data_IF_427536820627
#
_entry.id   IF_427536820627
#
_cell.length_a   1.000
_cell.length_b   1.000
_cell.length_c   1.000
_cell.angle_alpha   90.00
_cell.angle_beta   90.00
_cell.angle_gamma   90.00
#
_symmetry.space_group_name_H-M   'P 1'
#
loop_
_entity.id
_entity.type
_entity.pdbx_description
1 polymer ?
#
# COMPACT_ATOMS: atom_id res chain seq x y z
N UNK A 1 -8.46 31.96 13.00
CA UNK A 1 -8.99 31.23 11.88
C UNK A 1 -9.59 32.81 10.53
N UNK A 2 -10.23 33.53 11.00
CA UNK A 2 -10.81 34.34 9.77
C UNK A 2 -9.61 35.47 9.10
N UNK A 3 -8.50 35.31 10.30
CA UNK A 3 -7.44 36.56 9.59
C UNK A 3 -7.13 35.20 8.41
N UNK A 4 -6.57 34.05 8.25
CA UNK A 4 -5.94 32.85 7.14
C UNK A 4 -7.58 32.98 6.21
N UNK A 5 -8.47 32.95 5.88
CA UNK A 5 -9.18 33.01 5.73
C UNK A 5 -9.16 33.83 4.44
N UNK A 6 -9.40 35.31 5.33
CA UNK A 6 -8.92 36.87 4.13
C UNK A 6 -7.84 36.93 4.04
N UNK A 7 -6.67 36.31 4.24
CA UNK A 7 -5.51 36.40 3.64
C UNK A 7 -5.66 35.73 2.12
N UNK A 8 -6.37 34.55 2.01
CA UNK A 8 -6.79 33.98 1.04
C UNK A 8 -7.75 34.09 0.28
N UNK A 9 -8.45 34.25 0.61
CA UNK A 9 -9.88 34.42 -0.15
C UNK A 9 -10.66 36.25 -0.13
N UNK A 10 -10.14 36.73 0.69
CA UNK A 10 -10.31 38.45 0.29
C UNK A 10 -9.13 38.95 -0.58
N UNK A 11 -9.83 39.59 -1.77
CA UNK A 11 -9.31 40.46 -2.70
C UNK A 11 -8.52 41.62 -2.34
N UNK A 12 -9.16 41.90 -1.39
CA UNK A 12 -8.67 43.16 -0.55
C UNK A 12 -7.44 43.31 0.31
N UNK A 13 -7.41 42.14 1.07
CA UNK A 13 -6.19 41.98 2.13
C UNK A 13 -4.99 40.47 1.33
N UNK A 14 -5.28 40.09 0.29
CA UNK A 14 -4.67 39.04 0.20
C UNK A 14 -3.13 39.47 -1.18
N UNK A 15 -2.15 39.16 -1.63
CA UNK A 15 -1.17 39.45 -2.48
C UNK A 15 -1.97 39.55 -4.23
N UNK A 16 -2.91 39.44 -4.42
CA UNK A 16 -3.67 39.96 -5.96
C UNK A 16 -4.22 41.14 -5.76
N UNK A 17 -4.37 41.72 -4.84
CA UNK A 17 -4.34 43.39 -4.02
C UNK A 17 -3.47 44.41 -4.93
N UNK A 18 -2.54 44.34 -5.73
CA UNK A 18 -1.63 44.98 -6.90
C UNK A 18 -2.55 44.98 -7.64
N UNK A 19 -2.96 43.60 -8.30
CA UNK A 19 -3.79 43.42 -9.55
C UNK A 19 -4.55 44.43 -10.27
N UNK A 20 -5.15 44.85 -11.59
CA UNK A 20 -6.02 45.65 -11.98
C UNK A 20 -8.01 44.82 -11.33
N UNK A 21 -8.51 45.32 -10.80
CA UNK A 21 -9.70 44.95 -10.22
C UNK A 21 -10.04 43.63 -11.06
N UNK A 22 -10.09 43.62 -12.61
CA UNK A 22 -10.92 42.65 -13.70
C UNK A 22 -10.15 41.52 -13.21
N UNK A 23 -8.75 41.48 -13.27
CA UNK A 23 -7.90 40.47 -12.78
C UNK A 23 -7.87 39.74 -11.58
N UNK A 24 -8.42 40.75 -10.47
CA UNK A 24 -8.28 40.03 -9.41
C UNK A 24 -9.69 39.09 -9.59
N UNK A 25 -10.41 39.51 -9.95
CA UNK A 25 -11.87 39.15 -10.21
C UNK A 25 -11.96 37.40 -10.76
N UNK A 26 -11.44 37.62 -11.92
CA UNK A 26 -10.94 36.26 -12.79
C UNK A 26 -10.43 35.03 -12.09
N UNK A 27 -9.00 35.62 -11.04
CA UNK A 27 -8.37 34.42 -10.11
C UNK A 27 -9.37 33.77 -9.29
N UNK A 28 -10.18 35.11 -8.47
CA UNK A 28 -11.04 34.62 -7.36
C UNK A 28 -11.51 33.92 -7.64
N UNK A 29 -12.24 34.07 -9.03
CA UNK A 29 -13.56 33.16 -9.16
C UNK A 29 -13.11 31.78 -9.51
N UNK A 30 -11.68 31.95 -10.18
CA UNK A 30 -10.96 30.09 -11.09
C UNK A 30 -10.68 29.75 -9.19
N UNK A 31 -10.10 30.61 -7.96
CA UNK A 31 -9.63 30.03 -6.50
C UNK A 31 -11.10 29.82 -6.23
N UNK A 32 -11.89 29.99 -6.69
CA UNK A 32 -13.28 29.48 -5.43
C UNK A 32 -13.68 28.11 -6.56
N UNK A 33 -13.97 27.95 -7.41
CA UNK A 33 -14.20 26.94 -8.59
C UNK A 33 -13.25 25.81 -8.19
N UNK A 34 -11.86 26.03 -7.96
CA UNK A 34 -11.14 25.33 -7.84
C UNK A 34 -11.38 24.86 -6.62
N UNK A 35 -11.27 25.41 -5.07
CA UNK A 35 -11.48 24.85 -4.29
C UNK A 35 -13.03 24.05 -3.50
N UNK A 36 -14.27 24.84 -4.47
CA UNK A 36 -14.71 23.83 -4.85
C UNK A 36 -15.35 22.64 -4.89
N UNK A 37 -14.52 22.40 -5.83
CA UNK A 37 -14.16 21.35 -6.93
C UNK A 37 -13.70 20.38 -5.90
N UNK A 38 -11.94 20.53 -5.11
CA UNK A 38 -11.32 19.90 -4.00
C UNK A 38 -12.50 19.35 -2.83
N UNK A 39 -13.01 20.94 -2.27
CA UNK A 39 -14.23 19.94 -1.69
C UNK A 39 -15.43 18.86 -1.82
N UNK A 40 -15.83 19.44 -3.21
CA UNK A 40 -17.33 17.66 -3.82
C UNK A 40 -16.40 16.59 -3.86
N UNK A 41 -14.93 16.43 -4.83
CA UNK A 41 -14.84 15.59 -5.20
C UNK A 41 -14.25 14.76 -3.88
N UNK A 42 -13.41 15.92 -2.60
CA UNK A 42 -13.23 15.02 -1.38
C UNK A 42 -14.27 14.07 -0.74
N UNK A 43 -15.59 15.39 -0.59
CA UNK A 43 -16.98 14.40 -0.11
C UNK A 43 -16.87 13.27 -0.78
N UNK A 44 -17.04 13.32 -2.71
CA UNK A 44 -17.80 12.26 -3.21
C UNK A 44 -17.02 10.89 -2.78
N UNK A 45 -15.18 11.11 -3.10
CA UNK A 45 -14.47 10.04 -2.53
C UNK A 45 -14.71 9.35 -1.59
N UNK A 46 -15.38 10.22 -0.48
CA UNK A 46 -15.95 9.02 0.69
C UNK A 46 -16.63 7.99 0.38
N UNK A 47 -17.37 8.48 -0.39
CA UNK A 47 -18.58 7.04 -0.81
C UNK A 47 -17.89 5.98 -1.42
N UNK A 48 -16.28 6.35 -1.73
CA UNK A 48 -15.39 5.00 -2.23
C UNK A 48 -14.58 4.38 -1.19
N UNK A 49 -14.90 5.32 0.07
CA UNK A 49 -13.70 4.92 0.83
C UNK A 49 -13.77 4.24 1.41
N UNK A 50 -15.12 3.32 1.85
CA UNK A 50 -15.43 1.77 1.91
C UNK A 50 -14.67 1.02 1.30
N UNK A 51 -14.83 0.99 -0.21
CA UNK A 51 -14.74 0.02 -0.99
C UNK A 51 -12.66 0.18 -1.18
N UNK A 52 -12.18 1.05 -1.02
CA UNK A 52 -11.09 0.83 -0.98
C UNK A 52 -9.85 0.95 -0.33
N UNK A 53 -10.95 0.70 1.30
CA UNK A 53 -10.24 -0.29 2.52
C UNK A 53 -10.52 -1.66 2.41
N UNK A 54 -11.98 -1.51 2.17
CA UNK A 54 -11.83 -3.57 1.75
C UNK A 54 -10.99 -4.17 1.02
N UNK A 55 -10.54 -3.20 -0.21
CA UNK A 55 -9.49 -4.07 -0.89
C UNK A 55 -8.11 -3.51 -0.84
N UNK A 56 -7.56 -2.76 0.03
CA UNK A 56 -6.15 -2.84 1.11
C UNK A 56 -6.05 -4.21 1.58
N UNK A 57 -7.60 -4.45 3.18
CA UNK A 57 -7.30 -5.09 3.66
C UNK A 57 -7.75 -6.68 2.90
N UNK A 58 -7.87 -6.97 1.43
CA UNK A 58 -8.00 -8.11 1.04
C UNK A 58 -6.36 -8.00 0.50
N UNK A 59 -6.01 -7.18 -0.14
CA UNK A 59 -4.21 -7.40 -0.40
C UNK A 59 -3.56 -7.91 0.68
N UNK A 60 -3.66 -6.78 1.55
CA UNK A 60 -2.78 -7.36 2.78
C UNK A 60 -3.36 -8.82 3.27
N UNK A 61 -4.27 -9.25 3.06
CA UNK A 61 -4.90 -10.38 3.88
C UNK A 61 -4.50 -11.79 2.40
N UNK A 62 -4.29 -11.54 1.13
CA UNK A 62 -3.64 -12.39 0.14
C UNK A 62 -2.04 -12.37 0.49
N UNK A 63 -1.54 -11.13 0.70
CA UNK A 63 0.05 -11.11 0.68
C UNK A 63 0.47 -12.21 2.32
N UNK A 64 0.03 -12.01 3.42
CA UNK A 64 0.03 -12.73 4.58
C UNK A 64 -0.57 -14.52 4.17
N UNK A 65 -1.57 -14.57 3.28
CA UNK A 65 -2.05 -15.80 3.38
C UNK A 65 -1.04 -16.51 2.14
N UNK A 66 -0.51 -15.85 0.83
CA UNK A 66 0.54 -16.11 0.21
C UNK A 66 1.75 -16.66 0.94
N UNK A 67 2.37 -15.65 2.02
CA UNK A 67 3.54 -16.32 2.93
C UNK A 67 3.40 -17.09 3.71
N UNK A 68 2.21 -17.36 4.23
CA UNK A 68 1.74 -18.73 5.11
C UNK A 68 2.22 -20.02 3.91
N UNK A 69 1.65 -19.72 3.22
CA UNK A 69 1.71 -21.83 2.17
C UNK A 69 3.02 -21.50 1.81
N UNK A 70 3.72 -20.69 1.43
CA UNK A 70 5.31 -20.59 1.30
C UNK A 70 6.00 -21.04 2.70
N UNK A 71 6.13 -20.35 3.67
CA UNK A 71 7.00 -21.14 5.20
C UNK A 71 5.97 -22.15 5.06
N UNK A 72 4.71 -22.80 4.75
CA UNK A 72 4.49 -24.03 4.86
C UNK A 72 4.64 -25.26 3.95
N UNK A 73 5.26 -25.13 3.02
CA UNK A 73 5.28 -25.58 1.78
C UNK A 73 7.05 -25.89 1.81
N UNK A 74 7.92 -24.56 2.42
CA UNK A 74 9.01 -24.96 2.92
C UNK A 74 9.28 -26.06 4.09
N UNK A 75 8.88 -25.42 5.09
CA UNK A 75 8.67 -26.89 5.91
C UNK A 75 8.31 -28.34 5.69
N UNK A 76 8.03 -28.53 4.79
CA UNK A 76 7.23 -29.59 4.44
C UNK A 76 8.39 -30.35 3.88
N UNK A 77 9.05 -29.39 2.93
CA UNK A 77 9.94 -29.48 1.79
C UNK A 77 11.45 -30.02 2.72
N UNK A 78 11.63 -28.97 3.59
CA UNK A 78 12.74 -29.43 5.09
C UNK A 78 12.94 -31.16 5.30
N UNK A 79 11.18 -31.04 5.78
CA UNK A 79 10.75 -32.45 6.82
C UNK A 79 10.88 -33.44 5.94
N UNK A 80 10.60 -33.48 4.28
CA UNK A 80 10.60 -34.31 3.33
C UNK A 80 12.40 -34.97 2.86
N UNK A 81 13.31 -33.51 3.05
CA UNK A 81 14.46 -33.76 2.87
C UNK A 81 15.17 -34.35 3.83
N UNK A 82 15.09 -34.11 5.25
CA UNK A 82 15.52 -34.53 6.44
C UNK A 82 15.14 -36.21 6.63
N UNK A 83 13.33 -36.87 5.90
CA UNK A 83 13.39 -38.09 6.49
C UNK A 83 14.43 -38.90 5.01
N UNK A 84 14.45 -38.48 4.12
CA UNK A 84 15.03 -38.78 2.26
C UNK A 84 16.57 -38.83 2.63
N UNK A 85 17.55 -38.07 3.56
CA UNK A 85 18.65 -38.10 4.02
C UNK A 85 19.17 -38.93 5.09
N UNK A 86 18.23 -38.98 6.42
CA UNK A 86 18.54 -39.57 7.32
C UNK A 86 17.84 -41.06 7.42
N UNK A 87 16.64 -41.53 6.88
CA UNK A 87 15.29 -42.39 7.13
C UNK A 87 15.55 -43.54 6.22
N UNK A 88 15.98 -43.23 4.87
CA UNK A 88 16.36 -44.52 3.80
C UNK A 88 17.67 -44.74 3.53
N UNK A 89 17.84 -45.53 4.57
CA UNK A 89 18.84 -47.13 4.29
C UNK A 89 18.81 -47.05 2.66
N UNK A 90 20.16 -47.97 1.62
CA UNK A 90 20.01 -47.97 0.30
C UNK A 90 19.53 -49.76 0.96
N UNK A 91 18.67 -50.10 -0.15
CA UNK A 91 18.27 -51.30 -0.58
C UNK A 91 19.14 -52.43 0.14
N UNK A 92 20.42 -52.52 1.02
CA UNK A 92 21.54 -52.78 1.60
C UNK A 92 21.71 -52.93 3.18
N UNK A 93 20.53 -52.01 3.48
CA UNK A 93 20.73 -51.61 5.24
C UNK A 93 21.59 -50.54 5.70
N UNK A 94 22.67 -49.88 4.71
CA UNK A 94 23.77 -48.78 4.96
C UNK A 94 22.97 -47.41 5.17
N UNK A 95 24.03 -46.81 6.10
CA UNK A 95 23.41 -45.22 5.59
C UNK A 95 24.60 -44.61 3.89
N UNK A 96 23.33 -44.10 3.59
CA UNK A 96 23.69 -43.72 1.95
C UNK A 96 25.30 -43.10 2.19
N UNK A 97 25.29 -42.27 3.11
CA UNK A 97 27.08 -41.84 2.74
C UNK A 97 28.57 -42.84 3.61
N UNK A 98 28.34 -44.15 3.76
CA UNK A 98 28.88 -45.12 4.88
C UNK A 98 29.84 -45.36 3.48
N UNK A 99 29.76 -45.07 2.17
CA UNK A 99 30.19 -45.15 0.99
C UNK A 99 31.33 -44.09 0.71
N UNK A 100 31.22 -43.39 1.12
CA UNK A 100 32.04 -42.14 0.84
C UNK A 100 33.41 -41.86 1.38
N UNK A 101 33.39 -42.15 2.54
CA UNK A 101 34.26 -42.20 3.75
C UNK A 101 35.22 -43.91 4.23
N UNK A 102 35.06 -44.62 3.47
CA UNK A 102 36.01 -45.97 3.07
C UNK A 102 35.77 -46.54 4.24
N UNK A 103 35.58 -48.09 4.25
CA UNK A 103 35.45 -49.11 4.92
C UNK A 103 37.16 -49.83 4.72
#
# INVERSE_FOLDING_TARGET
MISLYRSIMDSNFNSLRTLPVAQRFQIMLFLSVMWTNIFCLSAGAWIWFGEIVVFHVLAVAGFIITGLIFRRAEETANRLAYRTYRHYPLKDGTARYDDVWGG
#
